data_IF_965604760346
#
_entry.id   IF_965604760346
#
_cell.length_a   1.000
_cell.length_b   1.000
_cell.length_c   1.000
_cell.angle_alpha   90.00
_cell.angle_beta   90.00
_cell.angle_gamma   90.00
#
_symmetry.space_group_name_H-M   'P 1'
#
loop_
_entity.id
_entity.type
_entity.pdbx_description
1 polymer ?
#
# COMPACT_ATOMS: atom_id res chain seq x y z
N UNK A 1 -7.13 45.15 -12.01
CA UNK A 1 -7.23 43.60 -11.74
C UNK A 1 -6.89 43.01 -10.68
N UNK A 2 -7.12 41.99 -9.43
CA UNK A 2 -6.71 41.14 -9.00
C UNK A 2 -5.88 40.16 -9.02
N UNK A 3 -4.67 39.57 -9.28
CA UNK A 3 -3.89 38.55 -9.95
C UNK A 3 -4.51 37.61 -8.62
N UNK A 4 -4.32 36.18 -8.86
CA UNK A 4 -4.48 35.59 -8.27
C UNK A 4 -3.36 34.77 -7.59
N UNK A 5 -2.18 35.36 -7.85
CA UNK A 5 -0.71 35.31 -6.76
C UNK A 5 -0.80 36.57 -5.46
N UNK A 6 -1.72 37.39 -5.56
CA UNK A 6 -1.77 38.18 -4.40
C UNK A 6 -2.94 37.55 -3.02
N UNK A 7 -3.66 36.50 -3.84
CA UNK A 7 -5.38 36.28 -3.07
C UNK A 7 -4.57 35.03 -2.02
N UNK A 8 -5.68 35.31 -0.98
CA UNK A 8 -5.31 33.97 -0.23
C UNK A 8 -5.32 32.42 -0.94
N UNK A 9 -4.35 31.47 -0.58
CA UNK A 9 -3.96 30.58 -0.44
C UNK A 9 -5.93 29.53 -0.78
N UNK A 10 -6.15 29.20 -1.72
CA UNK A 10 -7.46 28.24 -1.21
C UNK A 10 -6.86 27.22 -0.58
N UNK A 11 -7.86 26.56 -0.03
CA UNK A 11 -7.50 25.32 0.95
C UNK A 11 -8.33 23.97 0.16
N UNK A 12 -8.84 24.25 -0.40
CA UNK A 12 -10.03 23.23 -0.96
C UNK A 12 -10.46 24.10 -2.62
N UNK A 13 -9.32 23.67 -3.36
CA UNK A 13 -9.07 24.27 -4.72
C UNK A 13 -10.49 23.91 -5.65
N UNK A 14 -11.05 22.78 -5.23
CA UNK A 14 -12.09 21.86 -5.79
C UNK A 14 -13.58 22.72 -5.95
N UNK A 15 -13.73 23.87 -5.15
CA UNK A 15 -14.67 24.67 -4.90
C UNK A 15 -14.92 25.72 -5.42
N UNK A 16 -13.51 26.29 -5.56
CA UNK A 16 -13.26 27.54 -6.25
C UNK A 16 -13.27 28.78 -5.16
N UNK A 17 -13.00 30.07 -5.91
CA UNK A 17 -13.36 31.41 -4.74
C UNK A 17 -14.42 31.87 -4.17
N UNK A 18 -15.63 31.30 -4.86
CA UNK A 18 -16.67 32.07 -4.70
C UNK A 18 -17.39 31.42 -3.12
N UNK A 19 -16.66 29.68 -3.09
CA UNK A 19 -17.48 29.39 -2.28
C UNK A 19 -16.82 29.98 -1.11
N UNK A 20 -14.72 29.82 -0.80
CA UNK A 20 -14.59 30.51 -0.02
C UNK A 20 -15.42 31.72 0.73
N UNK A 21 -15.07 32.60 -0.50
CA UNK A 21 -15.73 34.14 -0.17
C UNK A 21 -17.01 34.26 0.44
N UNK A 22 -17.98 33.06 0.15
CA UNK A 22 -19.27 32.46 0.90
C UNK A 22 -18.92 32.43 2.28
N UNK A 23 -18.04 31.25 2.68
CA UNK A 23 -17.81 30.87 4.24
C UNK A 23 -16.83 32.33 4.79
N UNK A 24 -16.48 33.06 4.29
CA UNK A 24 -15.89 34.46 4.29
C UNK A 24 -16.18 35.59 4.91
N UNK A 25 -17.48 35.57 4.00
CA UNK A 25 -18.41 35.94 4.71
C UNK A 25 -19.74 35.80 5.71
N UNK A 26 -19.86 34.45 5.80
CA UNK A 26 -20.33 33.60 7.05
C UNK A 26 -19.89 33.81 8.60
N UNK A 27 -18.40 33.58 8.66
CA UNK A 27 -17.71 33.79 9.68
C UNK A 27 -17.57 35.70 10.23
N UNK A 28 -18.23 36.51 8.84
CA UNK A 28 -18.49 37.89 9.58
C UNK A 28 -19.62 38.15 10.40
N UNK A 29 -20.39 37.20 9.89
CA UNK A 29 -21.70 37.52 10.74
C UNK A 29 -21.89 37.10 12.07
N UNK A 30 -22.37 38.29 13.20
CA UNK A 30 -22.50 38.17 14.32
C UNK A 30 -23.26 37.44 15.21
N UNK A 31 -24.69 37.46 14.52
CA UNK A 31 -25.79 36.29 14.58
C UNK A 31 -25.55 34.68 14.72
N UNK A 32 -25.82 33.86 15.60
CA UNK A 32 -25.79 33.04 15.55
C UNK A 32 -26.62 32.09 14.53
N UNK A 33 -28.03 32.66 14.81
CA UNK A 33 -28.71 32.00 13.94
C UNK A 33 -28.84 32.44 12.26
N UNK A 34 -28.66 33.04 12.08
CA UNK A 34 -28.02 33.51 10.85
C UNK A 34 -27.01 33.22 10.31
N UNK A 35 -26.12 33.01 11.04
CA UNK A 35 -24.51 32.13 10.44
C UNK A 35 -24.91 30.82 10.15
N UNK A 36 -25.80 29.65 10.95
CA UNK A 36 -26.30 28.88 10.91
C UNK A 36 -27.41 28.58 9.83
N UNK A 37 -27.88 29.52 9.34
CA UNK A 37 -28.63 29.45 8.24
C UNK A 37 -27.98 29.26 6.76
N UNK A 38 -26.81 30.78 7.02
CA UNK A 38 -25.89 31.00 5.69
C UNK A 38 -24.91 29.48 5.29
N UNK A 39 -24.82 28.76 6.77
CA UNK A 39 -23.85 27.78 6.43
C UNK A 39 -25.18 26.41 5.60
N UNK A 40 -25.82 26.57 6.16
CA UNK A 40 -26.94 25.74 5.38
C UNK A 40 -27.19 25.59 3.78
N UNK A 41 -27.02 27.26 3.27
CA UNK A 41 -27.39 27.72 2.10
C UNK A 41 -26.23 27.31 1.41
N UNK A 42 -25.06 27.33 2.12
CA UNK A 42 -23.22 27.17 1.47
C UNK A 42 -23.75 25.74 0.96
N UNK A 43 -23.89 24.55 2.11
CA UNK A 43 -24.30 23.65 1.84
C UNK A 43 -24.91 23.10 0.73
N UNK A 44 -25.88 23.58 0.38
CA UNK A 44 -27.12 23.57 -0.92
C UNK A 44 -26.30 23.61 -1.98
N UNK A 45 -25.61 25.01 -2.02
CA UNK A 45 -24.72 25.49 -3.02
C UNK A 45 -23.50 24.60 -3.72
N UNK A 46 -22.56 24.53 -2.52
CA UNK A 46 -21.81 22.93 -2.43
C UNK A 46 -22.57 21.84 -3.02
N UNK A 47 -23.43 21.36 -2.94
CA UNK A 47 -24.34 20.38 -3.24
C UNK A 47 -25.21 19.73 -4.83
N UNK A 48 -25.70 21.58 -5.29
CA UNK A 48 -25.45 21.82 -6.59
C UNK A 48 -24.31 21.69 -7.54
N UNK A 49 -23.29 22.23 -7.35
CA UNK A 49 -22.15 22.78 -8.10
C UNK A 49 -21.42 21.23 -8.25
N UNK A 50 -21.63 20.05 -7.28
CA UNK A 50 -21.24 18.73 -7.22
C UNK A 50 -21.70 17.74 -7.51
N UNK A 51 -22.89 17.03 -8.29
CA UNK A 51 -23.70 16.39 -8.14
C UNK A 51 -23.28 14.88 -8.04
N UNK A 52 -21.52 15.08 -8.68
CA UNK A 52 -21.04 13.88 -8.49
C UNK A 52 -20.43 13.30 -7.37
N UNK A 53 -20.79 14.05 -6.32
CA UNK A 53 -20.49 13.54 -5.13
C UNK A 53 -21.57 13.21 -4.45
N UNK A 54 -23.23 13.04 -5.16
CA UNK A 54 -24.35 12.61 -4.45
C UNK A 54 -24.56 11.03 -4.48
N UNK A 55 -23.48 10.05 -5.47
CA UNK A 55 -22.84 8.88 -5.40
C UNK A 55 -22.69 7.95 -4.50
N UNK A 56 -21.87 9.29 -3.34
CA UNK A 56 -21.02 8.48 -2.76
C UNK A 56 -21.63 8.91 -0.93
N UNK A 57 -21.84 7.12 -0.61
CA UNK A 57 -22.26 7.53 0.94
C UNK A 57 -21.68 8.32 1.78
N UNK A 58 -22.14 9.08 2.70
CA UNK A 58 -22.15 9.95 3.41
C UNK A 58 -21.87 11.19 2.94
N UNK A 59 -22.11 11.56 1.75
CA UNK A 59 -21.97 13.10 0.85
C UNK A 59 -22.09 14.37 1.98
N UNK A 60 -23.55 14.55 2.16
CA UNK A 60 -23.59 15.13 3.41
C UNK A 60 -22.79 15.63 4.40
N UNK A 61 -21.62 14.63 4.86
CA UNK A 61 -20.72 14.60 6.30
C UNK A 61 -19.74 15.22 5.45
N UNK A 62 -19.21 14.66 3.88
CA UNK A 62 -17.67 15.39 3.55
C UNK A 62 -18.22 16.68 3.00
N UNK A 63 -19.84 17.14 2.77
CA UNK A 63 -19.78 18.59 2.54
C UNK A 63 -19.84 19.25 3.66
N UNK A 64 -20.03 18.87 5.17
CA UNK A 64 -20.26 19.46 6.38
C UNK A 64 -18.69 19.77 6.74
N UNK A 65 -17.53 18.36 6.30
CA UNK A 65 -16.04 18.47 6.90
C UNK A 65 -15.35 19.81 5.83
N UNK A 66 -15.69 19.68 4.37
CA UNK A 66 -15.51 20.52 3.92
C UNK A 66 -15.59 21.94 4.36
N UNK A 67 -16.62 22.41 4.72
CA UNK A 67 -17.23 23.62 5.46
C UNK A 67 -16.22 23.83 6.44
N UNK A 68 -16.44 22.77 7.34
CA UNK A 68 -15.37 23.10 8.62
C UNK A 68 -13.77 23.03 8.38
N UNK A 69 -13.54 22.35 7.10
CA UNK A 69 -12.00 22.49 6.67
C UNK A 69 -11.98 24.04 6.32
N UNK A 70 -12.68 24.69 5.02
CA UNK A 70 -12.23 26.03 4.43
C UNK A 70 -12.97 27.13 5.70
N UNK A 71 -13.07 27.30 6.48
CA UNK A 71 -13.51 27.97 7.89
C UNK A 71 -12.62 27.85 8.96
N UNK A 72 -11.29 27.00 8.95
CA UNK A 72 -10.55 27.03 9.70
C UNK A 72 -11.30 26.77 10.91
N UNK A 73 -12.41 25.85 10.94
CA UNK A 73 -12.76 25.20 12.22
C UNK A 73 -13.14 26.78 13.10
N UNK A 74 -13.31 27.93 12.76
CA UNK A 74 -13.59 29.03 13.54
C UNK A 74 -15.61 28.93 13.43
N UNK A 75 -15.82 28.33 13.12
CA UNK A 75 -17.27 28.49 12.60
C UNK A 75 -18.03 28.31 13.70
N UNK A 76 -18.65 28.69 14.67
CA UNK A 76 -19.62 28.48 15.43
C UNK A 76 -20.68 28.02 15.40
N UNK A 77 -21.37 27.05 15.09
CA UNK A 77 -22.13 26.56 14.58
C UNK A 77 -22.81 25.17 15.17
N UNK A 78 -23.79 24.37 15.03
CA UNK A 78 -24.30 23.22 15.58
C UNK A 78 -24.12 22.29 14.57
N UNK A 79 -22.98 21.33 14.34
CA UNK A 79 -22.55 20.70 13.44
C UNK A 79 -23.76 19.63 13.86
N UNK A 80 -24.55 18.94 13.05
CA UNK A 80 -24.89 17.52 12.73
C UNK A 80 -24.52 16.11 12.98
N UNK A 81 -23.32 16.66 12.39
CA UNK A 81 -22.42 15.09 12.55
C UNK A 81 -20.97 15.73 12.98
N UNK A 82 -20.20 15.12 13.84
CA UNK A 82 -18.77 15.58 14.46
C UNK A 82 -17.81 15.58 13.51
N UNK A 83 -17.36 16.53 13.70
CA UNK A 83 -16.32 17.27 12.46
C UNK A 83 -15.47 16.74 12.93
N UNK A 84 -14.39 16.44 11.66
CA UNK A 84 -13.12 16.02 12.07
C UNK A 84 -11.98 16.97 12.75
N UNK A 85 -11.69 16.64 13.38
CA UNK A 85 -10.54 17.14 14.41
C UNK A 85 -9.64 18.00 13.45
N UNK A 86 -9.06 19.04 13.34
CA UNK A 86 -7.50 19.63 12.64
C UNK A 86 -6.41 18.82 12.80
N UNK A 87 -6.60 17.89 14.41
CA UNK A 87 -5.13 17.29 14.10
C UNK A 87 -5.04 16.08 13.42
N UNK A 88 -6.20 15.39 12.98
CA UNK A 88 -6.36 14.20 12.12
C UNK A 88 -6.41 14.22 10.87
N UNK A 89 -6.33 15.66 10.13
CA UNK A 89 -6.03 15.87 8.79
C UNK A 89 -4.58 15.77 8.53
N UNK A 90 -3.65 15.74 9.66
CA UNK A 90 -2.25 15.94 8.97
C UNK A 90 -1.52 14.75 10.13
N UNK A 91 -2.12 13.94 9.99
CA UNK A 91 -1.49 12.85 10.31
C UNK A 91 -0.29 12.16 9.42
N UNK A 92 0.86 12.50 9.94
CA UNK A 92 1.56 11.97 8.52
C UNK A 92 1.31 10.04 8.36
N UNK A 93 1.40 9.12 7.26
CA UNK A 93 1.20 7.66 7.50
C UNK A 93 2.60 7.53 7.93
N UNK A 94 2.39 6.03 8.85
CA UNK A 94 3.81 5.75 9.98
C UNK A 94 4.38 4.90 9.14
N UNK A 95 5.95 5.72 9.34
CA UNK A 95 7.19 4.84 8.48
C UNK A 95 7.12 3.98 8.45
N UNK A 96 6.49 2.40 7.16
CA UNK A 96 7.04 1.59 7.62
C UNK A 96 8.59 1.14 7.19
N UNK A 97 9.24 0.55 8.12
CA UNK A 97 10.44 0.59 8.06
C UNK A 97 11.11 -0.67 7.18
N UNK A 98 11.43 -0.11 6.00
CA UNK A 98 12.65 -1.33 4.66
C UNK A 98 13.14 -2.00 5.63
N UNK A 99 13.04 -3.24 5.28
CA UNK A 99 13.63 -4.54 6.35
C UNK A 99 14.52 -4.78 5.54
N UNK A 100 16.13 -3.47 5.28
CA UNK A 100 17.11 -4.29 4.25
C UNK A 100 17.73 -5.21 5.46
N UNK A 101 17.85 -6.58 4.90
CA UNK A 101 18.87 -7.95 5.69
C UNK A 101 20.05 -7.93 4.45
N UNK A 102 20.78 -8.51 4.99
CA UNK A 102 21.73 -8.70 3.92
C UNK A 102 21.75 -10.38 3.79
N UNK A 103 21.58 -10.58 2.87
CA UNK A 103 21.36 -11.89 2.09
C UNK A 103 22.89 -12.62 1.97
N UNK A 104 22.96 -13.57 2.82
CA UNK A 104 24.46 -14.47 2.58
C UNK A 104 24.66 -15.06 0.64
N UNK A 105 23.51 -16.35 0.39
CA UNK A 105 23.69 -16.26 -1.01
C UNK A 105 22.72 -15.79 -1.89
N UNK A 106 22.97 -14.68 -2.94
CA UNK A 106 21.25 -13.65 -3.39
C UNK A 106 20.35 -14.94 -4.14
N UNK A 107 21.40 -15.95 -4.63
CA UNK A 107 20.90 -17.08 -5.18
C UNK A 107 19.42 -18.14 -4.79
N UNK A 108 19.66 -17.85 -3.48
CA UNK A 108 18.60 -18.54 -2.39
C UNK A 108 17.57 -18.05 -1.95
N UNK A 109 17.97 -16.59 -1.73
CA UNK A 109 17.28 -15.85 -1.06
C UNK A 109 16.81 -15.88 -0.10
N UNK A 110 16.23 -14.41 0.84
CA UNK A 110 15.93 -14.84 2.53
C UNK A 110 15.11 -15.46 2.90
N UNK A 111 14.23 -16.04 2.19
CA UNK A 111 13.33 -16.58 2.57
C UNK A 111 13.57 -17.92 3.12
N UNK A 112 14.38 -18.68 2.12
CA UNK A 112 15.09 -19.84 2.36
C UNK A 112 16.18 -20.30 3.57
N UNK A 113 16.79 -19.47 4.13
CA UNK A 113 17.50 -19.20 5.35
C UNK A 113 16.88 -18.90 6.15
N UNK A 114 15.47 -18.33 6.18
CA UNK A 114 14.30 -18.03 7.22
C UNK A 114 14.07 -19.42 7.66
N UNK A 115 13.46 -20.22 6.34
CA UNK A 115 12.57 -21.23 6.87
C UNK A 115 14.02 -21.75 7.19
N UNK A 116 14.90 -22.56 6.67
CA UNK A 116 16.00 -23.37 7.31
C UNK A 116 16.07 -23.35 8.89
N UNK A 117 16.25 -21.63 9.40
CA UNK A 117 16.11 -21.15 10.72
C UNK A 117 15.36 -21.69 11.34
N UNK A 118 14.35 -21.95 10.78
CA UNK A 118 12.32 -22.63 11.24
C UNK A 118 12.87 -24.13 11.33
N UNK A 119 13.17 -24.79 10.52
CA UNK A 119 13.89 -26.12 10.37
C UNK A 119 14.67 -26.12 11.55
N UNK A 120 15.43 -25.30 11.65
CA UNK A 120 16.55 -25.82 12.65
C UNK A 120 15.85 -25.91 14.32
N UNK A 121 14.54 -25.06 14.44
CA UNK A 121 14.00 -24.56 15.72
C UNK A 121 12.99 -25.87 15.94
N UNK A 122 12.20 -26.35 14.45
CA UNK A 122 11.67 -27.43 15.07
C UNK A 122 12.14 -28.82 15.41
N UNK A 123 11.26 -29.51 16.27
CA UNK A 123 11.88 -30.74 16.82
C UNK A 123 12.41 -31.74 16.31
N UNK A 124 13.41 -32.82 16.46
CA UNK A 124 13.87 -33.75 15.63
C UNK A 124 12.35 -34.61 15.18
N UNK A 125 12.32 -35.03 13.72
CA UNK A 125 11.08 -35.74 13.20
C UNK A 125 11.02 -36.06 11.92
N UNK A 126 9.87 -36.86 11.29
CA UNK A 126 10.06 -37.30 10.01
C UNK A 126 9.56 -36.00 9.33
N UNK A 127 8.50 -34.76 9.95
CA UNK A 127 8.27 -33.46 9.55
C UNK A 127 9.51 -32.48 9.45
N UNK A 128 10.04 -32.14 9.96
CA UNK A 128 11.55 -31.35 10.28
C UNK A 128 12.11 -32.28 8.89
N UNK A 129 12.28 -33.32 8.23
CA UNK A 129 13.32 -34.19 7.44
C UNK A 129 12.84 -33.56 6.32
N UNK A 130 11.41 -34.16 5.92
CA UNK A 130 10.45 -33.95 5.23
C UNK A 130 10.79 -31.97 4.57
N UNK A 131 10.62 -31.65 5.39
CA UNK A 131 10.55 -29.81 5.32
C UNK A 131 12.08 -29.66 5.15
N UNK A 132 12.78 -30.32 5.13
CA UNK A 132 14.69 -29.79 5.07
C UNK A 132 14.34 -30.42 3.64
N UNK A 133 14.10 -31.43 2.95
CA UNK A 133 14.34 -32.34 2.04
C UNK A 133 13.76 -30.94 0.56
N UNK A 134 12.16 -30.92 1.33
CA UNK A 134 11.95 -30.03 0.24
C UNK A 134 12.41 -28.58 -0.23
N UNK A 135 13.05 -27.98 1.14
CA UNK A 135 13.80 -26.99 0.94
C UNK A 135 15.40 -27.21 0.03
N UNK A 136 16.03 -28.04 0.69
CA UNK A 136 17.17 -28.17 -0.53
C UNK A 136 16.52 -28.66 -1.76
N UNK A 137 15.46 -29.39 -2.24
CA UNK A 137 14.93 -29.25 -3.46
C UNK A 137 14.78 -27.68 -4.40
N UNK A 138 13.90 -26.98 -3.58
CA UNK A 138 13.78 -25.54 -3.44
C UNK A 138 15.75 -25.15 -4.00
N UNK A 139 15.98 -25.40 -3.24
CA UNK A 139 17.74 -24.13 -3.20
C UNK A 139 17.72 -25.16 -4.78
N UNK A 140 18.09 -26.20 -4.69
CA UNK A 140 18.67 -26.49 -6.03
C UNK A 140 18.05 -26.17 -7.09
N UNK A 141 16.76 -26.27 -7.07
CA UNK A 141 15.97 -25.16 -8.60
C UNK A 141 16.42 -23.92 -8.60
N UNK A 142 16.34 -23.19 -7.50
CA UNK A 142 16.97 -22.09 -7.58
C UNK A 142 18.33 -21.48 -8.32
N UNK A 143 19.32 -22.58 -7.52
CA UNK A 143 20.48 -22.35 -7.81
C UNK A 143 20.64 -22.92 -9.75
N UNK A 144 19.83 -23.72 -10.11
CA UNK A 144 20.22 -24.11 -11.30
C UNK A 144 19.04 -22.38 -12.36
N UNK A 145 17.88 -22.20 -12.06
CA UNK A 145 17.06 -20.73 -12.16
C UNK A 145 18.40 -19.46 -12.38
N UNK A 146 18.92 -19.51 -11.38
CA UNK A 146 20.12 -18.32 -11.51
C UNK A 146 21.69 -19.00 -12.05
N UNK A 147 21.93 -19.93 -12.09
CA UNK A 147 23.48 -20.21 -12.59
C UNK A 147 23.65 -20.43 -13.55
N UNK A 148 22.14 -21.57 -14.42
CA UNK A 148 22.10 -22.00 -15.05
C UNK A 148 23.36 -23.26 -15.62
N UNK A 149 24.00 -23.62 -14.64
CA UNK A 149 25.24 -24.74 -14.12
C UNK A 149 24.22 -26.26 -13.99
N UNK A 150 24.51 -27.31 -13.97
CA UNK A 150 24.00 -28.48 -13.19
C UNK A 150 24.58 -28.24 -11.88
N UNK A 151 24.18 -28.32 -10.61
CA UNK A 151 24.62 -28.60 -9.27
C UNK A 151 25.20 -30.20 -8.62
N UNK A 152 25.81 -30.49 -8.00
CA UNK A 152 26.22 -31.34 -7.70
C UNK A 152 25.37 -31.46 -6.13
N UNK A 153 24.34 -32.49 -5.99
CA UNK A 153 23.66 -32.64 -4.83
C UNK A 153 24.54 -32.37 -3.46
N UNK A 154 25.61 -32.74 -3.28
CA UNK A 154 26.49 -32.67 -1.91
C UNK A 154 26.82 -31.40 -1.86
N UNK A 155 27.13 -30.58 -2.81
CA UNK A 155 27.06 -28.81 -2.52
C UNK A 155 25.84 -28.43 -2.25
N UNK A 156 24.98 -28.49 -2.27
CA UNK A 156 23.52 -28.25 -1.46
C UNK A 156 23.39 -28.78 -0.22
N UNK A 157 23.63 -29.59 0.35
CA UNK A 157 23.68 -30.16 1.35
C UNK A 157 24.99 -29.46 2.35
N UNK A 158 25.72 -29.40 1.61
CA UNK A 158 27.30 -27.91 2.52
C UNK A 158 26.25 -27.30 2.92
N UNK A 159 25.68 -26.65 1.97
CA UNK A 159 25.07 -25.14 1.98
C UNK A 159 23.66 -25.26 3.07
N UNK A 160 23.17 -26.66 3.00
CA UNK A 160 21.98 -26.47 3.94
C UNK A 160 22.67 -26.60 5.84
N UNK A 161 23.52 -27.23 5.69
CA UNK A 161 24.36 -28.21 6.44
C UNK A 161 25.09 -26.51 7.43
N UNK A 162 25.83 -25.39 6.70
CA UNK A 162 26.43 -24.24 6.87
C UNK A 162 25.12 -22.93 7.22
N UNK A 163 23.79 -23.66 6.51
CA UNK A 163 23.00 -22.23 7.02
C UNK A 163 21.96 -23.25 8.29
N UNK A 164 21.92 -24.14 8.61
CA UNK A 164 21.30 -24.43 10.22
C UNK A 164 22.71 -24.96 11.37
N UNK A 165 24.03 -24.44 10.82
CA UNK A 165 25.45 -24.22 11.77
C UNK A 165 25.33 -25.64 12.62
N UNK A 166 25.33 -26.70 11.52
CA UNK A 166 25.34 -28.07 11.40
C UNK A 166 24.40 -28.72 12.33
N UNK A 167 22.96 -28.54 12.54
CA UNK A 167 21.88 -29.11 13.08
C UNK A 167 21.24 -30.19 12.91
N UNK A 168 21.43 -29.92 11.11
CA UNK A 168 20.98 -30.67 10.07
C UNK A 168 21.48 -31.52 9.23
N UNK A 169 21.96 -32.92 8.93
CA UNK A 169 22.85 -33.59 8.42
C UNK A 169 22.24 -34.76 7.59
N UNK A 170 21.65 -34.14 6.51
CA UNK A 170 21.13 -35.71 5.64
C UNK A 170 21.79 -35.38 4.15
N UNK A 171 22.21 -36.82 3.72
CA UNK A 171 22.79 -37.24 2.41
C UNK A 171 21.60 -37.97 1.62
N UNK A 172 20.02 -37.44 1.60
CA UNK A 172 19.30 -37.83 0.65
C UNK A 172 19.55 -37.40 -1.08
N UNK A 173 19.60 -38.09 -1.89
CA UNK A 173 19.07 -37.72 -3.07
C UNK A 173 18.46 -36.81 -3.46
N UNK A 174 18.32 -35.60 -4.44
CA UNK A 174 17.93 -34.61 -4.35
C UNK A 174 16.85 -34.93 -6.06
N UNK A 175 16.01 -34.34 -5.80
CA UNK A 175 14.95 -34.59 -7.43
C UNK A 175 15.96 -34.16 -8.65
N UNK A 176 15.73 -34.53 -9.81
CA UNK A 176 15.99 -34.62 -10.70
C UNK A 176 16.13 -32.67 -11.34
N UNK A 177 16.77 -32.12 -11.59
CA UNK A 177 17.09 -30.91 -12.53
C UNK A 177 16.12 -30.96 -13.72
N UNK A 178 15.77 -31.94 -14.34
CA UNK A 178 14.92 -32.20 -15.67
C UNK A 178 13.18 -32.12 -15.12
N UNK A 179 13.13 -32.45 -13.51
CA UNK A 179 11.76 -32.45 -12.97
C UNK A 179 11.53 -30.90 -12.03
N UNK A 180 12.87 -29.98 -12.21
CA UNK A 180 12.49 -29.43 -11.54
C UNK A 180 11.85 -27.70 -12.46
N UNK A 181 12.43 -28.23 -13.78
CA UNK A 181 11.91 -27.41 -15.15
C UNK A 181 10.62 -27.55 -15.05
N UNK A 182 9.99 -26.24 -14.76
CA UNK A 182 8.61 -26.09 -15.31
C UNK A 182 8.93 -25.58 -16.43
N UNK A 183 7.64 -25.85 -17.56
CA UNK A 183 7.57 -25.20 -18.36
C UNK A 183 7.45 -24.35 -18.79
N UNK A 184 8.17 -23.20 -19.86
CA UNK A 184 8.45 -21.71 -20.22
C UNK A 184 6.89 -21.42 -19.78
N UNK A 185 6.60 -20.51 -18.73
CA UNK A 185 5.73 -19.21 -18.42
C UNK A 185 4.74 -18.89 -19.64
N UNK A 186 3.60 -19.31 -20.03
CA UNK A 186 2.79 -18.69 -21.58
C UNK A 186 3.32 -17.15 -21.52
N UNK A 187 3.97 -16.79 -22.74
CA UNK A 187 4.49 -15.75 -23.25
C UNK A 187 3.05 -14.89 -23.38
N UNK A 188 2.72 -14.11 -23.12
CA UNK A 188 1.59 -12.97 -23.14
C UNK A 188 1.88 -12.29 -24.02
N UNK A 189 1.00 -13.17 -25.04
CA UNK A 189 0.57 -12.40 -26.12
C UNK A 189 0.14 -11.27 -26.61
N UNK A 190 1.45 -10.06 -26.79
CA UNK A 190 1.30 -8.82 -26.62
C UNK A 190 0.12 -8.40 -27.25
N UNK A 191 -0.90 -8.08 -27.31
CA UNK A 191 -1.94 -7.33 -27.86
C UNK A 191 -1.72 -6.40 -28.92
N UNK A 192 -1.63 -7.00 -30.06
CA UNK A 192 -1.37 -6.30 -31.09
C UNK A 192 -3.13 -5.12 -31.38
N UNK A 193 -2.96 -3.72 -31.22
CA UNK A 193 -3.86 -3.14 -30.91
C UNK A 193 -3.96 -2.87 -32.95
N UNK A 194 -5.22 -3.30 -33.17
CA UNK A 194 -5.83 -3.11 -34.25
C UNK A 194 -5.91 -1.97 -34.28
N UNK A 195 -5.03 -1.02 -35.39
CA UNK A 195 -4.99 0.53 -35.75
C UNK A 195 -6.36 0.68 -36.87
N UNK A 196 -7.50 0.38 -36.75
CA UNK A 196 -8.36 0.98 -37.35
C UNK A 196 -8.23 2.23 -38.12
N UNK A 197 -7.61 2.11 -39.60
CA UNK A 197 -7.15 3.43 -40.58
C UNK A 197 -8.79 3.55 -41.16
N UNK A 198 -9.22 4.72 -41.25
CA UNK A 198 -9.45 5.15 -42.25
C UNK A 198 -11.21 5.11 -42.60
#
# INVERSE_FOLDING_TARGET
>A
MQYNSQLKKLVLPEYGRNVQQMVDYCLSIPDRQERTRCAYAIIDIMGNLFPHLRDIDDFKHKLWDHLAIMSDFKLDIDYPYPVVKRENLVTKPERIPYRHFPIHYRHYGKITEDMLQKARLMSPGEERDALTYMLANFMKRSYITWNKDNVEDEKIWQDVYEYTHGAIRMDAPLMRAKELKEDPAPQQQSRKKKKKNK
#
